data_IF_653829853151
#
_entry.id   IF_653829853151
#
_cell.length_a   1.000
_cell.length_b   1.000
_cell.length_c   1.000
_cell.angle_alpha   90.00
_cell.angle_beta   90.00
_cell.angle_gamma   90.00
#
_symmetry.space_group_name_H-M   'P 1'
#
loop_
_entity.id
_entity.type
_entity.pdbx_description
1 polymer ?
#
# COMPACT_ATOMS: atom_id res chain seq x y z
N UNK A 1 -19.35 31.00 36.20
CA UNK A 1 -20.00 30.45 35.26
C UNK A 1 -19.31 29.27 35.03
N UNK A 2 -20.26 27.81 36.05
CA UNK A 2 -19.87 26.89 35.78
C UNK A 2 -20.43 25.87 34.36
N UNK A 3 -19.56 25.29 33.10
CA UNK A 3 -19.88 24.81 31.85
C UNK A 3 -20.72 23.32 32.73
N UNK A 4 -21.54 23.77 31.92
CA UNK A 4 -22.99 22.65 32.72
C UNK A 4 -21.88 20.64 32.11
N UNK A 5 -21.62 20.29 32.62
CA UNK A 5 -21.10 18.60 32.11
C UNK A 5 -22.10 18.14 30.99
N UNK A 6 -22.18 18.34 29.73
CA UNK A 6 -23.07 17.52 29.00
C UNK A 6 -23.16 15.91 28.84
N UNK A 7 -23.75 15.43 30.38
CA UNK A 7 -23.71 13.64 29.83
C UNK A 7 -24.16 13.52 28.62
N UNK A 8 -23.57 12.73 27.84
CA UNK A 8 -23.35 12.01 26.88
C UNK A 8 -25.03 11.38 26.81
N UNK A 9 -25.71 11.75 26.04
CA UNK A 9 -27.30 11.33 25.47
C UNK A 9 -27.39 9.75 25.29
N UNK A 10 -26.19 9.62 24.92
CA UNK A 10 -26.47 8.35 24.35
C UNK A 10 -25.76 7.06 25.22
N UNK A 11 -26.52 5.95 25.45
CA UNK A 11 -25.53 5.13 26.32
C UNK A 11 -24.78 4.13 25.65
N UNK A 12 -23.69 4.21 25.94
CA UNK A 12 -22.25 3.28 25.63
C UNK A 12 -22.65 2.01 24.85
N UNK A 13 -23.41 1.38 24.95
CA UNK A 13 -23.82 0.12 24.36
C UNK A 13 -24.95 0.02 23.40
N UNK A 14 -25.75 1.10 23.30
CA UNK A 14 -26.87 0.91 21.71
C UNK A 14 -26.21 1.17 20.67
N UNK A 15 -24.70 1.03 20.28
CA UNK A 15 -24.17 0.83 18.88
C UNK A 15 -24.06 -0.30 18.38
N UNK A 16 -25.32 -1.06 17.39
CA UNK A 16 -25.06 -1.84 17.04
C UNK A 16 -23.92 -2.41 15.67
N UNK A 17 -22.52 -1.26 16.15
CA UNK A 17 -20.87 -1.93 16.15
C UNK A 17 -20.24 -3.25 16.56
N UNK A 18 -20.54 -3.86 15.97
CA UNK A 18 -19.98 -5.25 15.98
C UNK A 18 -17.92 -4.65 15.73
N UNK A 19 -17.88 -5.06 17.09
CA UNK A 19 -16.37 -5.11 17.39
C UNK A 19 -15.26 -5.31 16.36
N UNK A 20 -15.96 -6.43 15.54
CA UNK A 20 -15.57 -7.23 14.58
C UNK A 20 -14.94 -6.18 13.13
N UNK A 21 -16.06 -5.20 13.05
CA UNK A 21 -16.14 -3.70 12.11
C UNK A 21 -14.59 -2.52 12.31
N UNK A 22 -14.45 -2.58 13.44
CA UNK A 22 -13.38 -1.63 13.85
C UNK A 22 -12.07 -1.74 13.24
N UNK A 23 -11.67 -3.00 12.64
CA UNK A 23 -10.70 -3.42 11.95
C UNK A 23 -9.27 -4.10 13.05
N UNK A 24 -8.39 -4.43 12.22
CA UNK A 24 -7.00 -5.27 12.77
C UNK A 24 -6.59 -4.21 13.97
N UNK A 25 -6.53 -4.45 15.54
CA UNK A 25 -6.24 -3.96 16.56
C UNK A 25 -5.23 -2.79 16.76
N UNK A 26 -4.19 -2.55 15.41
CA UNK A 26 -3.14 -1.80 15.28
C UNK A 26 -3.37 -0.96 14.32
N UNK A 27 -4.41 -0.81 13.61
CA UNK A 27 -4.73 -0.19 12.82
C UNK A 27 -5.18 1.83 12.62
N UNK A 28 -4.99 2.16 11.63
CA UNK A 28 -5.06 3.69 11.52
C UNK A 28 -6.50 3.65 11.93
N UNK A 29 -7.25 2.75 10.94
CA UNK A 29 -8.85 3.25 10.97
C UNK A 29 -9.58 2.52 12.69
N UNK A 30 -8.49 1.87 13.03
CA UNK A 30 -9.32 1.05 14.51
C UNK A 30 -9.18 2.19 15.32
N UNK A 31 -7.95 2.83 15.45
CA UNK A 31 -7.75 4.16 16.32
C UNK A 31 -8.77 4.93 16.57
N UNK A 32 -8.91 5.69 15.06
CA UNK A 32 -9.83 6.64 14.85
C UNK A 32 -11.11 6.48 15.22
N UNK A 33 -11.86 5.01 14.89
CA UNK A 33 -12.80 4.81 15.10
C UNK A 33 -13.40 4.32 16.70
N UNK A 34 -12.45 4.01 17.28
CA UNK A 34 -12.59 4.05 18.94
C UNK A 34 -11.99 5.22 19.49
N UNK A 35 -11.47 5.89 19.16
CA UNK A 35 -11.43 7.55 19.81
C UNK A 35 -12.90 8.39 19.44
N UNK A 36 -13.52 8.22 18.03
CA UNK A 36 -15.21 8.55 17.87
C UNK A 36 -16.08 7.70 18.61
N UNK A 37 -16.19 6.59 19.26
CA UNK A 37 -17.10 6.03 19.76
C UNK A 37 -16.53 6.03 21.43
N UNK A 38 -15.56 6.52 21.70
CA UNK A 38 -15.08 6.61 23.29
C UNK A 38 -15.56 8.62 23.21
N UNK A 39 -15.82 9.24 22.48
CA UNK A 39 -16.30 10.80 22.47
C UNK A 39 -14.82 11.27 22.42
N UNK A 40 -13.74 11.38 22.02
CA UNK A 40 -11.90 11.35 22.07
C UNK A 40 -11.82 12.44 21.05
N UNK A 41 -13.01 13.11 20.59
CA UNK A 41 -12.76 13.74 19.03
C UNK A 41 -11.54 14.51 18.83
N UNK A 42 -11.53 15.25 19.41
CA UNK A 42 -10.10 15.85 19.59
C UNK A 42 -8.36 14.96 19.04
N UNK A 43 -8.61 14.01 19.92
CA UNK A 43 -7.50 13.18 20.26
C UNK A 43 -7.97 12.58 18.55
N UNK A 44 -8.50 12.24 17.93
CA UNK A 44 -9.11 11.27 16.83
C UNK A 44 -8.57 12.51 15.97
N UNK A 45 -8.89 13.85 15.86
CA UNK A 45 -8.28 14.47 14.80
C UNK A 45 -7.04 15.23 14.75
N UNK A 46 -6.33 15.29 15.78
CA UNK A 46 -5.14 15.12 16.03
C UNK A 46 -4.36 13.99 15.68
N UNK A 47 -4.76 12.65 15.98
CA UNK A 47 -3.82 11.30 15.07
C UNK A 47 -4.26 11.54 13.84
N UNK A 48 -5.27 12.28 12.94
CA UNK A 48 -5.34 11.92 11.47
C UNK A 48 -4.09 13.38 10.78
N UNK A 49 -4.10 14.27 11.84
CA UNK A 49 -3.40 15.49 11.47
C UNK A 49 -1.74 15.26 11.34
N UNK A 50 -1.57 14.76 12.79
CA UNK A 50 -0.21 14.13 12.90
C UNK A 50 0.27 12.43 11.56
N UNK A 51 -0.70 11.91 11.27
CA UNK A 51 -0.89 10.95 10.20
C UNK A 51 -0.39 12.00 8.87
N UNK A 52 -1.06 12.92 8.31
CA UNK A 52 -1.15 13.20 7.42
C UNK A 52 0.21 14.12 7.55
N UNK A 53 0.88 14.47 8.33
CA UNK A 53 2.57 15.48 9.07
C UNK A 53 3.39 14.03 9.01
N UNK A 54 2.97 13.11 8.97
CA UNK A 54 3.88 12.22 9.29
C UNK A 54 4.96 11.81 7.68
N UNK A 55 6.63 11.44 8.01
CA UNK A 55 7.10 11.40 6.56
C UNK A 55 6.80 10.34 5.94
N UNK A 56 6.45 10.32 4.70
CA UNK A 56 6.15 9.29 3.97
C UNK A 56 7.42 9.07 3.11
N UNK A 57 7.92 7.38 3.09
CA UNK A 57 8.87 7.08 2.17
C UNK A 57 8.36 6.92 0.51
N UNK A 58 6.95 7.42 0.40
CA UNK A 58 6.34 7.66 -0.99
C UNK A 58 6.00 9.37 -1.83
N UNK A 59 6.54 9.10 -3.09
CA UNK A 59 6.59 10.41 -3.22
C UNK A 59 4.91 10.67 -4.06
N UNK A 60 4.21 11.26 -3.27
CA UNK A 60 3.11 12.03 -3.64
C UNK A 60 2.06 10.96 -2.89
N UNK A 61 2.26 10.37 -1.84
CA UNK A 61 1.21 9.74 -0.97
C UNK A 61 0.38 10.74 0.18
N UNK A 62 0.90 12.05 0.42
CA UNK A 62 0.59 12.70 1.02
C UNK A 62 -0.58 13.32 0.49
N UNK A 63 -0.45 13.62 -0.86
CA UNK A 63 -1.21 14.21 -2.10
C UNK A 63 -2.29 13.55 -2.17
N UNK A 64 -2.26 12.27 -2.03
CA UNK A 64 -3.10 11.20 -2.48
C UNK A 64 -4.69 10.92 -1.26
N UNK A 65 -3.78 10.92 -0.38
CA UNK A 65 -4.61 10.96 1.27
C UNK A 65 -5.01 12.21 1.36
N UNK A 66 -4.38 13.28 1.37
CA UNK A 66 -4.90 14.63 2.14
C UNK A 66 -6.21 14.49 2.18
N UNK A 67 -6.96 14.18 0.52
CA UNK A 67 -8.36 14.70 0.42
C UNK A 67 -9.37 13.61 1.53
N UNK A 68 -8.53 12.13 1.55
CA UNK A 68 -9.01 11.38 1.79
C UNK A 68 -9.44 11.77 4.02
N UNK A 69 -8.26 12.45 4.40
CA UNK A 69 -8.00 12.85 6.06
C UNK A 69 -8.76 14.09 6.20
N UNK A 70 -8.31 15.00 5.36
CA UNK A 70 -9.49 16.12 5.40
C UNK A 70 -11.12 16.06 5.59
N UNK A 71 -11.54 14.71 4.30
CA UNK A 71 -13.11 14.42 4.72
C UNK A 71 -12.99 13.74 5.79
N UNK A 72 -12.29 13.14 6.30
CA UNK A 72 -12.35 11.94 7.25
C UNK A 72 -12.61 13.28 8.86
N UNK A 73 -11.80 14.23 8.96
CA UNK A 73 -11.90 15.10 9.86
C UNK A 73 -13.28 15.89 9.65
N UNK A 74 -13.71 16.12 8.78
CA UNK A 74 -14.84 17.23 8.40
C UNK A 74 -16.08 16.11 8.72
N UNK A 75 -15.96 15.16 8.89
CA UNK A 75 -16.78 13.67 9.02
C UNK A 75 -16.92 13.26 10.69
N UNK A 76 -16.07 13.55 11.56
CA UNK A 76 -15.69 13.42 12.70
C UNK A 76 -16.50 15.01 13.58
N UNK A 77 -16.14 16.04 12.98
CA UNK A 77 -16.72 17.22 13.51
C UNK A 77 -18.50 17.24 13.08
N UNK A 78 -19.19 17.26 11.88
CA UNK A 78 -20.62 16.04 11.63
C UNK A 78 -20.83 15.58 12.86
N UNK A 79 -20.62 14.43 13.24
CA UNK A 79 -20.78 13.60 14.67
C UNK A 79 -21.04 14.18 15.18
N UNK A 80 -19.16 15.04 16.20
CA UNK A 80 -19.49 15.75 17.12
C UNK A 80 -21.10 16.29 17.15
N UNK A 81 -21.19 17.19 16.51
CA UNK A 81 -22.41 18.14 16.74
C UNK A 81 -23.33 17.60 16.97
N UNK A 82 -23.57 16.36 15.89
CA UNK A 82 -24.87 15.58 15.99
C UNK A 82 -25.26 15.22 17.03
N UNK A 83 -24.13 14.51 17.79
CA UNK A 83 -23.64 13.18 19.09
C UNK A 83 -24.21 15.09 20.31
N UNK A 84 -23.77 15.94 20.25
CA UNK A 84 -23.63 16.41 21.41
C UNK A 84 -24.78 18.19 21.19
N UNK A 85 -25.70 17.56 20.69
CA UNK A 85 -26.83 18.80 20.19
C UNK A 85 -27.27 19.42 21.17
N UNK A 86 -27.14 20.18 21.23
CA UNK A 86 -28.09 21.00 22.65
C UNK A 86 -29.42 21.15 22.51
N UNK A 87 -29.93 20.82 23.60
CA UNK A 87 -31.51 20.71 23.77
C UNK A 87 -32.05 19.41 23.22
N UNK A 88 -30.79 18.30 22.97
CA UNK A 88 -31.66 17.15 22.45
C UNK A 88 -33.24 16.50 23.15
N UNK A 89 -32.95 16.73 24.13
CA UNK A 89 -34.29 16.03 25.01
C UNK A 89 -35.93 16.82 25.08
N UNK A 90 -35.49 18.22 24.31
CA UNK A 90 -36.60 19.03 23.65
C UNK A 90 -36.81 18.86 22.68
N UNK A 91 -36.59 17.87 21.83
CA UNK A 91 -36.81 17.87 20.18
C UNK A 91 -37.83 16.39 20.30
N UNK A 92 -38.47 16.54 19.61
CA UNK A 92 -39.64 15.55 19.45
C UNK A 92 -38.96 14.12 19.20
N UNK A 93 -39.66 12.91 19.35
CA UNK A 93 -38.78 11.70 19.33
C UNK A 93 -38.79 11.50 17.70
N UNK A 94 -39.40 11.78 16.83
CA UNK A 94 -39.39 11.91 15.20
C UNK A 94 -37.87 12.42 14.64
N UNK A 95 -37.42 13.67 15.65
CA UNK A 95 -36.27 14.38 15.36
C UNK A 95 -35.05 13.89 15.75
N UNK A 96 -35.24 13.32 17.37
CA UNK A 96 -34.20 12.61 17.68
C UNK A 96 -33.58 11.56 17.13
N UNK A 97 -34.93 10.72 15.98
CA UNK A 97 -34.54 9.32 15.49
C UNK A 97 -34.05 9.68 14.21
N UNK A 98 -34.33 11.16 13.55
CA UNK A 98 -33.27 11.40 12.29
C UNK A 98 -32.48 12.12 12.44
N UNK A 99 -31.90 12.45 13.88
CA UNK A 99 -30.61 13.04 14.36
C UNK A 99 -30.17 11.67 14.35
N UNK A 100 -30.46 10.36 15.05
CA UNK A 100 -29.58 9.02 14.90
C UNK A 100 -29.28 8.67 13.93
N UNK A 101 -30.33 8.05 12.92
CA UNK A 101 -30.30 8.11 11.68
C UNK A 101 -29.46 8.68 10.83
N UNK A 102 -28.70 10.12 10.89
CA UNK A 102 -27.60 10.78 10.30
C UNK A 102 -26.68 10.45 11.04
N UNK A 103 -26.13 10.42 12.47
CA UNK A 103 -25.09 10.10 12.94
C UNK A 103 -24.35 8.15 12.25
N UNK A 104 -25.67 7.22 12.24
CA UNK A 104 -24.98 5.94 11.96
C UNK A 104 -24.54 6.41 10.56
N UNK A 105 -25.49 7.36 9.62
CA UNK A 105 -24.63 7.21 7.96
C UNK A 105 -23.59 8.16 8.34
N UNK A 106 -23.13 9.00 8.82
CA UNK A 106 -21.60 9.67 8.74
C UNK A 106 -20.77 8.73 9.67
N UNK A 107 -20.38 7.83 10.55
CA UNK A 107 -20.20 7.09 11.07
C UNK A 107 -19.94 6.00 9.99
N UNK A 108 -20.84 5.49 9.48
CA UNK A 108 -20.85 4.35 8.21
C UNK A 108 -19.90 4.87 6.89
N UNK A 109 -20.35 6.44 6.45
CA UNK A 109 -19.50 6.69 5.62
C UNK A 109 -17.34 7.19 6.53
N UNK A 110 -17.04 7.68 7.30
CA UNK A 110 -16.38 7.27 8.46
C UNK A 110 -15.24 6.50 7.97
N UNK A 111 -16.11 5.04 8.54
CA UNK A 111 -15.39 3.77 8.22
C UNK A 111 -15.27 3.14 6.76
N UNK A 112 -15.72 4.11 5.90
CA UNK A 112 -15.24 3.81 4.58
C UNK A 112 -14.47 4.04 4.01
N UNK A 113 -14.34 5.35 4.57
CA UNK A 113 -13.30 6.46 4.18
C UNK A 113 -11.96 6.10 4.53
N UNK A 114 -12.01 5.77 6.07
CA UNK A 114 -10.49 5.28 6.47
C UNK A 114 -9.95 3.91 6.13
N UNK A 115 -10.87 2.88 5.50
CA UNK A 115 -10.59 1.93 4.70
C UNK A 115 -9.68 1.69 3.34
N UNK A 116 -10.49 3.52 2.96
CA UNK A 116 -9.91 3.81 1.55
C UNK A 116 -8.55 3.95 1.84
N UNK A 117 -8.23 4.69 3.07
CA UNK A 117 -7.07 5.31 3.36
C UNK A 117 -6.09 4.30 3.55
N UNK A 118 -6.31 3.42 4.26
CA UNK A 118 -5.51 1.82 4.63
C UNK A 118 -5.44 0.99 3.09
N UNK A 119 -6.39 0.87 2.11
CA UNK A 119 -5.73 0.65 0.98
C UNK A 119 -4.93 0.94 0.30
N UNK A 120 -4.97 2.36 0.07
CA UNK A 120 -4.02 3.06 -0.32
C UNK A 120 -2.57 2.63 0.10
N UNK A 121 -2.33 3.10 1.34
CA UNK A 121 -0.97 2.43 1.89
C UNK A 121 -1.07 1.26 1.87
N UNK A 122 -2.05 -0.01 1.88
CA UNK A 122 -1.50 -1.54 1.07
C UNK A 122 -1.02 -1.50 -0.10
N UNK A 123 -1.67 -0.92 -1.28
CA UNK A 123 -1.05 -0.61 -2.50
C UNK A 123 0.31 -0.05 -2.93
N UNK A 124 0.86 1.11 -1.78
CA UNK A 124 1.99 1.34 -1.70
C UNK A 124 3.09 0.85 -1.52
N UNK A 125 2.78 -0.48 -0.26
CA UNK A 125 3.22 -1.80 0.25
C UNK A 125 3.50 -2.36 -0.78
N UNK A 126 2.80 -2.54 -1.48
CA UNK A 126 2.61 -3.59 -2.80
C UNK A 126 3.30 -3.63 -3.91
N UNK A 127 3.48 -1.78 -4.17
CA UNK A 127 4.17 -1.51 -5.54
C UNK A 127 5.49 -1.73 -4.94
N UNK A 128 5.90 -1.82 -3.97
CA UNK A 128 7.99 -1.82 -3.38
C UNK A 128 8.21 -3.09 -3.26
N UNK A 129 7.46 -4.38 -2.98
CA UNK A 129 7.44 -5.44 -3.43
C UNK A 129 7.83 -5.59 -5.09
N UNK A 130 6.43 -5.49 -5.53
CA UNK A 130 6.34 -5.91 -6.90
C UNK A 130 8.20 -5.63 -7.35
N UNK A 131 8.14 -3.88 -7.63
CA UNK A 131 9.36 -3.14 -8.18
C UNK A 131 11.26 -3.98 -7.60
N UNK A 132 11.04 -4.74 -6.32
CA UNK A 132 12.24 -5.17 -6.04
C UNK A 132 12.22 -6.60 -6.81
N UNK A 133 10.79 -7.00 -6.76
CA UNK A 133 10.98 -8.28 -7.50
C UNK A 133 11.30 -8.42 -8.60
N UNK A 134 10.86 -7.48 -9.88
CA UNK A 134 11.25 -7.42 -10.64
C UNK A 134 12.85 -6.70 -11.28
N UNK A 135 13.11 -5.82 -10.52
CA UNK A 135 14.74 -5.81 -10.34
C UNK A 135 15.43 -7.61 -10.05
N UNK A 136 15.57 -8.11 -9.08
CA UNK A 136 16.06 -9.40 -9.03
C UNK A 136 15.72 -9.87 -10.09
N UNK A 137 14.58 -10.14 -10.72
CA UNK A 137 14.86 -10.91 -12.04
C UNK A 137 15.42 -10.37 -13.30
N UNK A 138 14.99 -9.18 -13.20
CA UNK A 138 16.26 -8.62 -14.30
C UNK A 138 17.82 -9.02 -14.22
N UNK A 139 18.09 -9.08 -12.69
CA UNK A 139 19.69 -9.16 -12.55
C UNK A 139 19.85 -10.78 -12.47
N UNK A 140 19.32 -11.92 -12.41
CA UNK A 140 19.02 -12.89 -12.73
C UNK A 140 19.23 -13.12 -14.31
N UNK A 141 18.36 -12.69 -14.72
CA UNK A 141 18.58 -12.73 -17.01
C UNK A 141 19.61 -11.89 -17.04
N UNK A 142 20.19 -10.97 -16.52
CA UNK A 142 21.16 -10.52 -17.07
C UNK A 142 22.33 -11.42 -17.04
N UNK A 143 22.62 -11.67 -15.42
CA UNK A 143 23.36 -12.90 -15.08
C UNK A 143 23.54 -13.90 -15.99
N UNK A 144 22.57 -14.56 -16.40
CA UNK A 144 22.46 -15.74 -17.01
C UNK A 144 22.62 -15.38 -18.95
N UNK A 145 22.33 -14.08 -19.00
CA UNK A 145 22.66 -13.95 -20.22
C UNK A 145 24.50 -13.86 -20.65
N UNK A 146 24.99 -12.76 -19.65
CA UNK A 146 26.23 -13.26 -19.60
C UNK A 146 26.99 -14.32 -19.47
N UNK A 147 26.98 -15.25 -19.03
CA UNK A 147 27.15 -16.78 -18.46
C UNK A 147 27.30 -17.47 -20.09
N UNK A 148 25.74 -17.55 -20.65
CA UNK A 148 25.58 -17.96 -22.28
C UNK A 148 26.78 -17.37 -22.55
N UNK A 149 26.93 -15.67 -22.99
CA UNK A 149 27.35 -15.79 -24.27
C UNK A 149 29.01 -15.75 -23.71
N UNK A 150 29.55 -15.86 -22.31
CA UNK A 150 30.71 -15.66 -22.38
C UNK A 150 30.80 -17.60 -22.35
N UNK A 151 30.19 -18.50 -21.88
CA UNK A 151 30.28 -19.75 -22.87
C UNK A 151 30.50 -19.88 -24.05
N UNK A 152 29.25 -19.29 -24.94
CA UNK A 152 29.33 -18.96 -26.29
C UNK A 152 31.29 -18.49 -26.59
N UNK A 153 31.27 -17.63 -26.75
CA UNK A 153 32.87 -17.05 -26.83
C UNK A 153 33.82 -18.27 -26.53
N UNK A 154 34.27 -18.63 -25.60
CA UNK A 154 34.93 -20.51 -25.27
C UNK A 154 34.85 -20.89 -26.05
N UNK A 155 33.67 -21.73 -26.13
CA UNK A 155 33.58 -22.24 -27.39
C UNK A 155 33.93 -22.48 -28.75
N UNK A 156 33.33 -21.02 -29.29
CA UNK A 156 33.92 -20.78 -30.65
C UNK A 156 35.07 -20.12 -30.53
N UNK A 157 35.88 -19.75 -29.51
CA UNK A 157 37.25 -19.28 -29.56
C UNK A 157 38.13 -20.83 -29.22
N UNK A 158 37.92 -21.91 -28.54
CA UNK A 158 38.29 -23.35 -28.43
C UNK A 158 38.01 -24.07 -29.73
N UNK A 159 36.68 -24.02 -30.21
CA UNK A 159 36.95 -24.95 -31.44
C UNK A 159 37.10 -24.63 -32.75
N UNK A 160 36.72 -22.67 -32.62
CA UNK A 160 37.64 -22.41 -33.72
C UNK A 160 39.18 -22.35 -33.91
N UNK A 161 39.92 -22.46 -32.94
CA UNK A 161 41.39 -22.97 -33.06
C UNK A 161 41.48 -24.42 -33.30
N UNK A 162 40.68 -25.32 -32.32
CA UNK A 162 41.25 -26.74 -32.93
C UNK A 162 40.40 -26.95 -34.69
N UNK A 163 39.41 -26.18 -35.56
CA UNK A 163 39.03 -26.53 -36.39
C UNK A 163 40.40 -26.18 -37.85
N UNK A 164 41.10 -25.05 -36.88
CA UNK A 164 41.93 -24.03 -38.08
C UNK A 164 43.11 -24.94 -37.80
N UNK A 165 43.77 -25.92 -36.79
CA UNK A 165 44.68 -26.19 -36.26
C UNK A 165 44.71 -27.74 -37.39
N UNK A 166 43.06 -28.52 -37.01
CA UNK A 166 43.05 -29.55 -38.39
C UNK A 166 42.62 -29.54 -39.72
N UNK A 167 42.43 -28.32 -40.16
CA UNK A 167 42.32 -28.15 -41.45
C UNK A 167 43.88 -27.82 -42.07
N UNK A 168 44.88 -26.89 -41.08
CA UNK A 168 45.86 -27.00 -41.38
C UNK A 168 46.72 -28.37 -41.98
N UNK A 169 46.71 -29.21 -41.02
CA UNK A 169 47.47 -30.62 -40.73
C UNK A 169 46.98 -31.18 -42.23
N UNK A 170 45.59 -30.89 -42.11
CA UNK A 170 44.91 -32.20 -43.25
C UNK A 170 44.97 -31.49 -45.03
N UNK A 171 45.21 -30.04 -44.95
CA UNK A 171 46.07 -29.45 -45.81
C UNK A 171 47.58 -30.06 -46.76
N UNK A 172 48.38 -30.04 -45.15
CA UNK A 172 49.73 -30.23 -44.96
C UNK A 172 49.47 -31.64 -45.19
N UNK A 173 48.64 -32.79 -45.03
CA UNK A 173 49.10 -33.60 -45.45
C UNK A 173 48.83 -34.40 -46.71
N UNK A 174 47.57 -33.62 -47.33
CA UNK A 174 46.95 -34.03 -48.91
C UNK A 174 48.36 -33.58 -49.90
N UNK A 175 48.28 -32.02 -49.27
CA UNK A 175 49.85 -31.34 -50.28
C UNK A 175 50.97 -32.50 -50.33
N UNK A 176 51.42 -33.40 -49.04
CA UNK A 176 52.48 -34.14 -48.98
C UNK A 176 52.18 -35.48 -49.79
N UNK A 177 51.15 -35.88 -49.78
CA UNK A 177 50.23 -37.22 -50.97
C UNK A 177 50.67 -36.87 -52.06
N UNK A 178 50.05 -35.24 -52.40
CA UNK A 178 49.86 -35.11 -53.82
C UNK A 178 51.27 -34.86 -54.36
N UNK A 179 52.15 -34.52 -53.60
CA UNK A 179 53.46 -34.66 -53.97
C UNK A 179 54.63 -35.85 -53.94
N UNK A 180 53.96 -36.21 -52.91
CA UNK A 180 54.82 -38.24 -53.75
C UNK A 180 54.17 -39.00 -54.38
N UNK A 181 53.16 -38.54 -54.96
CA UNK A 181 52.32 -39.14 -56.21
C UNK A 181 53.06 -38.43 -57.42
N UNK A 182 53.41 -37.45 -57.11
CA UNK A 182 53.76 -36.38 -58.49
C UNK A 182 54.81 -36.13 -58.81
N UNK A 183 56.04 -36.36 -58.00
CA UNK A 183 57.28 -36.29 -58.00
C UNK A 183 58.16 -38.07 -57.29
#
# INVERSE_FOLDING_TARGET
MAAAEQKSFYPRRDNDLDVSDLGRPDTLRYNILSFVINEEYERAIKTLREFLESDSNYPNFKNKVERYTLHTIDLIYAIRTKRNFPGINALTRTKQQELKDKFKEHFKELKLILKKIESCLEELRLNDVKSTRILVNAFWLSALTLFISGVAIEIFNGLGRATVVVADEALEKTLNWIFKILF
#
